data_IF_735158413254
#
_entry.id   IF_735158413254
#
_cell.length_a   1.000
_cell.length_b   1.000
_cell.length_c   1.000
_cell.angle_alpha   90.00
_cell.angle_beta   90.00
_cell.angle_gamma   90.00
#
_symmetry.space_group_name_H-M   'P 1'
#
loop_
_entity.id
_entity.type
_entity.pdbx_description
1 polymer ?
#
# COMPACT_ATOMS: atom_id res chain seq x y z
N UNK A 1 -57.17 -28.08 -12.14
CA UNK A 1 -56.35 -28.42 -12.36
C UNK A 1 -55.25 -27.40 -13.17
N UNK A 2 -55.79 -27.15 -14.64
CA UNK A 2 -55.14 -25.83 -15.22
C UNK A 2 -54.82 -24.56 -14.19
N UNK A 3 -55.76 -24.35 -13.40
CA UNK A 3 -56.29 -22.97 -13.09
C UNK A 3 -55.07 -23.17 -11.12
N UNK A 4 -55.12 -24.09 -10.69
CA UNK A 4 -54.12 -24.78 -9.69
C UNK A 4 -53.02 -24.66 -10.22
N UNK A 5 -52.27 -25.09 -11.22
CA UNK A 5 -50.48 -24.61 -11.80
C UNK A 5 -50.67 -23.61 -11.77
N UNK A 6 -51.56 -22.70 -12.42
CA UNK A 6 -51.47 -20.65 -12.84
C UNK A 6 -51.03 -20.72 -11.52
N UNK A 7 -51.41 -20.81 -10.60
CA UNK A 7 -51.65 -20.60 -9.22
C UNK A 7 -50.52 -20.29 -8.44
N UNK A 8 -49.94 -22.21 -8.99
CA UNK A 8 -48.71 -21.98 -8.32
C UNK A 8 -47.29 -21.15 -8.80
N UNK A 9 -47.29 -21.09 -9.66
CA UNK A 9 -46.30 -20.33 -10.81
C UNK A 9 -46.74 -19.14 -10.61
N UNK A 10 -47.45 -18.79 -10.55
CA UNK A 10 -47.87 -17.41 -9.63
C UNK A 10 -46.91 -16.87 -8.30
N UNK A 11 -47.34 -17.93 -7.64
CA UNK A 11 -46.66 -18.19 -6.15
C UNK A 11 -45.60 -17.94 -6.77
N UNK A 12 -45.09 -18.94 -7.39
CA UNK A 12 -43.44 -19.21 -7.08
C UNK A 12 -42.73 -18.02 -7.71
N UNK A 13 -43.45 -17.07 -8.96
CA UNK A 13 -42.91 -15.54 -9.28
C UNK A 13 -42.44 -14.75 -8.15
N UNK A 14 -43.85 -14.89 -7.34
CA UNK A 14 -44.23 -13.72 -6.49
C UNK A 14 -42.82 -13.82 -5.25
N UNK A 15 -42.76 -15.74 -4.71
CA UNK A 15 -41.32 -16.03 -3.53
C UNK A 15 -40.86 -15.51 -4.82
N UNK A 16 -40.00 -15.98 -5.67
CA UNK A 16 -38.84 -15.42 -5.99
C UNK A 16 -38.82 -14.12 -5.82
N UNK A 17 -39.96 -13.23 -6.78
CA UNK A 17 -39.71 -11.57 -5.99
C UNK A 17 -39.58 -11.36 -4.90
N UNK A 18 -39.90 -11.93 -3.81
CA UNK A 18 -39.86 -11.47 -2.48
C UNK A 18 -38.81 -11.62 -1.86
N UNK A 19 -37.74 -12.52 -2.33
CA UNK A 19 -37.08 -12.88 -2.12
C UNK A 19 -35.62 -12.05 -2.70
N UNK A 20 -35.23 -11.84 -3.92
CA UNK A 20 -34.94 -10.62 -4.54
C UNK A 20 -35.19 -9.30 -3.56
N UNK A 21 -36.03 -8.56 -3.28
CA UNK A 21 -36.60 -7.91 -2.84
C UNK A 21 -35.93 -7.66 -1.57
N UNK A 22 -36.33 -8.78 -0.71
CA UNK A 22 -35.34 -8.90 0.56
C UNK A 22 -34.23 -8.99 0.73
N UNK A 23 -33.40 -9.92 -0.12
CA UNK A 23 -31.84 -9.54 -0.31
C UNK A 23 -31.60 -8.21 -0.62
N UNK A 24 -31.92 -7.74 -1.95
CA UNK A 24 -31.85 -6.04 -2.06
C UNK A 24 -31.59 -4.81 -0.96
N UNK A 25 -32.95 -4.85 0.13
CA UNK A 25 -33.07 -4.44 1.22
C UNK A 25 -32.39 -4.50 1.94
N UNK A 26 -31.90 -6.21 2.53
CA UNK A 26 -30.85 -5.98 3.22
C UNK A 26 -29.53 -6.01 3.68
N UNK A 27 -29.27 -5.73 1.78
CA UNK A 27 -28.06 -5.19 1.48
C UNK A 27 -27.64 -3.60 1.01
N UNK A 28 -28.64 -3.16 1.51
CA UNK A 28 -28.83 -1.86 1.14
C UNK A 28 -28.80 -0.79 2.82
N UNK A 29 -29.24 -1.70 3.31
CA UNK A 29 -29.35 -1.77 5.27
C UNK A 29 -28.33 -1.78 5.85
N UNK A 30 -27.07 -3.01 5.24
CA UNK A 30 -25.99 -3.20 5.88
C UNK A 30 -24.93 -2.46 4.97
N UNK A 31 -25.06 -1.80 4.23
CA UNK A 31 -24.13 -0.72 3.40
C UNK A 31 -24.54 0.98 4.05
N UNK A 32 -25.78 1.12 4.21
CA UNK A 32 -26.03 2.31 5.07
C UNK A 32 -25.53 1.95 6.28
N UNK A 33 -25.86 1.14 7.19
CA UNK A 33 -25.03 0.93 8.28
C UNK A 33 -23.62 1.25 9.00
N UNK A 34 -22.76 0.52 7.51
CA UNK A 34 -21.76 0.74 7.50
C UNK A 34 -21.12 2.38 7.15
N UNK A 35 -21.76 2.85 6.13
CA UNK A 35 -21.64 4.56 5.74
C UNK A 35 -21.82 4.98 7.09
N UNK A 36 -23.19 5.03 7.91
CA UNK A 36 -23.13 5.68 9.31
C UNK A 36 -22.31 5.27 10.10
N UNK A 37 -21.60 4.18 10.82
CA UNK A 37 -20.28 3.64 11.69
C UNK A 37 -19.18 4.15 11.05
N UNK A 38 -19.29 4.39 9.64
CA UNK A 38 -17.68 4.65 8.97
C UNK A 38 -17.94 6.73 9.44
N UNK A 39 -19.11 7.27 9.38
CA UNK A 39 -19.27 8.62 9.18
C UNK A 39 -19.10 8.62 11.18
N UNK A 40 -19.64 8.26 11.60
CA UNK A 40 -19.42 8.38 12.86
C UNK A 40 -18.53 8.23 13.49
N UNK A 41 -17.31 7.67 12.98
CA UNK A 41 -16.16 7.58 13.83
C UNK A 41 -15.65 8.50 13.10
N UNK A 42 -15.33 8.71 12.33
CA UNK A 42 -14.30 9.82 11.22
C UNK A 42 -15.52 11.40 11.63
N UNK A 43 -16.83 11.42 12.40
CA UNK A 43 -16.84 12.88 12.65
C UNK A 43 -16.30 12.94 14.40
N UNK A 44 -16.69 11.87 15.24
CA UNK A 44 -16.22 11.76 16.38
C UNK A 44 -15.25 12.09 16.61
N UNK A 45 -14.15 11.83 15.52
CA UNK A 45 -12.72 11.83 16.09
C UNK A 45 -12.26 13.72 15.86
N UNK A 46 -12.51 14.38 14.35
CA UNK A 46 -11.88 15.41 13.76
C UNK A 46 -12.38 16.64 14.42
N UNK A 47 -13.67 16.90 15.26
CA UNK A 47 -14.00 17.88 15.78
C UNK A 47 -13.89 18.65 16.81
N UNK A 48 -13.09 19.51 16.83
CA UNK A 48 -12.46 19.92 17.94
C UNK A 48 -13.27 21.07 19.14
N UNK A 49 -14.30 21.42 18.58
CA UNK A 49 -15.79 21.96 19.09
C UNK A 49 -16.11 20.61 20.12
N UNK A 50 -16.27 19.31 19.33
CA UNK A 50 -16.66 18.02 20.21
C UNK A 50 -16.21 17.62 21.49
N UNK A 51 -15.02 17.86 20.92
CA UNK A 51 -13.82 17.34 21.81
C UNK A 51 -13.35 17.67 23.06
N UNK A 52 -13.48 19.56 22.75
CA UNK A 52 -13.71 20.83 23.50
C UNK A 52 -14.62 20.93 24.80
N UNK A 53 -15.82 20.20 23.74
CA UNK A 53 -17.19 20.48 24.58
C UNK A 53 -17.15 19.18 25.78
N UNK A 54 -16.97 18.16 24.95
CA UNK A 54 -16.75 16.74 25.95
C UNK A 54 -15.53 16.94 27.10
N UNK A 55 -14.18 17.79 27.09
CA UNK A 55 -13.66 17.84 27.91
C UNK A 55 -13.86 19.60 28.98
N UNK A 56 -14.78 20.35 28.28
CA UNK A 56 -15.43 21.48 29.25
C UNK A 56 -16.63 20.68 30.02
N UNK A 57 -17.34 19.69 29.48
CA UNK A 57 -18.12 19.13 30.74
C UNK A 57 -17.78 18.07 31.50
N UNK A 58 -16.39 17.33 31.15
CA UNK A 58 -15.60 16.63 32.16
C UNK A 58 -15.02 17.75 32.90
N UNK A 59 -14.52 18.97 33.03
CA UNK A 59 -13.67 19.68 33.90
C UNK A 59 -15.03 20.21 34.72
N UNK A 60 -16.21 20.84 34.33
CA UNK A 60 -17.25 20.95 34.87
C UNK A 60 -17.78 20.00 36.00
N UNK A 61 -17.42 18.99 35.69
CA UNK A 61 -17.70 17.56 36.84
C UNK A 61 -16.70 17.48 37.54
N UNK A 62 -15.87 18.42 37.65
CA UNK A 62 -14.47 18.29 38.27
C UNK A 62 -15.38 18.86 40.33
N UNK A 63 -15.59 18.32 41.13
CA UNK A 63 -16.04 19.09 42.55
C UNK A 63 -14.82 19.68 43.22
N UNK A 64 -14.28 20.86 42.53
CA UNK A 64 -13.93 21.77 43.21
C UNK A 64 -14.69 22.89 43.88
N UNK A 65 -14.05 23.11 44.73
CA UNK A 65 -14.76 24.12 45.78
C UNK A 65 -14.86 25.45 45.63
N UNK A 66 -15.28 25.76 45.13
CA UNK A 66 -15.62 27.58 44.64
C UNK A 66 -16.78 28.07 44.61
N UNK A 67 -17.29 28.82 45.52
CA UNK A 67 -18.58 29.41 45.22
C UNK A 67 -18.82 30.33 44.14
N UNK A 68 -19.59 29.70 42.85
CA UNK A 68 -19.43 30.65 41.48
C UNK A 68 -20.04 30.32 40.66
N UNK A 69 -21.36 30.96 40.69
CA UNK A 69 -22.61 30.89 40.41
C UNK A 69 -22.37 30.47 38.44
N UNK A 70 -22.24 29.58 38.10
CA UNK A 70 -22.26 28.32 37.34
C UNK A 70 -23.69 27.74 36.81
N UNK A 71 -24.92 28.25 35.58
CA UNK A 71 -25.80 27.25 35.08
C UNK A 71 -25.70 25.92 34.99
N UNK A 72 -24.96 25.46 36.31
CA UNK A 72 -25.19 23.44 35.25
C UNK A 72 -26.85 23.16 34.61
N UNK A 73 -26.67 22.55 33.83
CA UNK A 73 -27.57 22.36 33.11
C UNK A 73 -28.34 21.01 34.25
N UNK A 74 -29.90 21.23 34.48
CA UNK A 74 -30.44 20.66 35.72
C UNK A 74 -30.36 19.43 35.31
N UNK A 75 -29.98 18.55 36.70
CA UNK A 75 -30.81 17.11 36.58
C UNK A 75 -29.31 15.84 36.19
N UNK A 76 -28.30 15.79 35.43
CA UNK A 76 -27.94 14.61 35.34
C UNK A 76 -26.42 14.81 37.02
N UNK A 77 -27.05 13.73 37.81
CA UNK A 77 -25.82 13.75 39.00
C UNK A 77 -24.11 13.39 38.25
N UNK A 78 -23.12 13.62 39.25
CA UNK A 78 -22.08 13.46 38.82
C UNK A 78 -21.38 11.74 38.72
N UNK A 79 -22.02 11.45 39.68
CA UNK A 79 -22.06 9.83 39.09
C UNK A 79 -22.80 8.87 37.80
N UNK A 80 -22.83 9.90 37.27
CA UNK A 80 -23.57 9.39 35.78
C UNK A 80 -22.30 9.82 34.63
N UNK A 81 -21.46 10.53 34.94
CA UNK A 81 -20.28 10.75 34.03
C UNK A 81 -19.26 10.12 34.17
N UNK A 82 -19.19 8.91 35.47
CA UNK A 82 -18.07 8.50 35.87
C UNK A 82 -17.34 7.57 34.95
N UNK A 83 -17.98 6.74 34.16
CA UNK A 83 -18.41 5.76 33.20
C UNK A 83 -17.52 6.59 32.01
N UNK A 84 -17.75 7.64 31.19
CA UNK A 84 -17.65 8.48 30.36
C UNK A 84 -15.95 9.26 31.09
N UNK A 85 -15.50 9.21 32.59
CA UNK A 85 -14.07 9.59 32.81
C UNK A 85 -13.26 8.41 32.66
N UNK A 86 -13.78 7.40 32.85
CA UNK A 86 -13.27 6.14 33.25
C UNK A 86 -13.01 5.45 31.63
N UNK A 87 -13.99 5.91 30.52
CA UNK A 87 -13.92 5.64 28.70
C UNK A 87 -12.87 7.05 28.16
N UNK A 88 -12.80 7.91 28.72
CA UNK A 88 -12.19 8.79 28.51
C UNK A 88 -10.17 8.41 28.90
N UNK A 89 -10.18 8.13 30.07
CA UNK A 89 -8.99 8.04 30.74
C UNK A 89 -8.77 6.14 30.05
N UNK A 90 -9.20 5.49 29.80
CA UNK A 90 -8.87 4.44 29.05
C UNK A 90 -8.58 4.47 27.68
N UNK A 91 -9.39 5.86 27.06
CA UNK A 91 -8.33 5.95 25.49
C UNK A 91 -7.23 6.60 25.84
N UNK A 92 -6.24 5.38 25.51
CA UNK A 92 -4.61 6.04 25.14
C UNK A 92 -4.40 7.26 24.59
N UNK A 93 -4.16 8.26 25.25
CA UNK A 93 -4.16 9.21 24.03
C UNK A 93 -2.69 9.17 22.85
N UNK A 94 -2.94 9.12 21.75
CA UNK A 94 -2.49 9.10 20.36
C UNK A 94 -0.86 9.33 20.25
N UNK A 95 -0.19 10.16 21.37
CA UNK A 95 0.77 10.23 21.54
C UNK A 95 1.31 9.18 22.12
N UNK A 96 1.03 8.84 23.24
CA UNK A 96 1.57 7.59 23.80
C UNK A 96 1.41 6.13 23.26
N UNK A 97 0.18 5.75 22.44
CA UNK A 97 0.02 4.94 21.80
C UNK A 97 1.00 4.61 20.83
N UNK A 98 1.61 6.04 20.03
CA UNK A 98 2.64 5.32 19.32
C UNK A 98 3.85 5.56 19.67
N UNK A 99 3.96 6.17 20.71
CA UNK A 99 5.42 6.15 21.41
C UNK A 99 5.58 5.00 21.79
N UNK A 100 4.67 4.05 23.21
CA UNK A 100 4.66 2.86 22.77
C UNK A 100 4.92 1.96 21.66
N UNK A 101 4.16 1.95 20.37
CA UNK A 101 4.38 1.19 19.80
C UNK A 101 5.85 1.04 18.60
N UNK A 102 6.67 2.57 18.73
CA UNK A 102 7.36 2.80 18.24
C UNK A 102 8.47 2.39 18.97
N UNK A 103 8.71 2.31 20.52
CA UNK A 103 9.60 1.93 21.54
C UNK A 103 9.36 0.51 21.37
N UNK A 104 8.48 -0.37 21.33
CA UNK A 104 8.18 -2.24 21.17
C UNK A 104 8.98 -2.39 19.47
N UNK A 105 8.86 -1.35 18.88
CA UNK A 105 9.56 -1.69 17.27
C UNK A 105 10.83 -1.92 17.35
N UNK A 106 11.38 -0.85 18.21
CA UNK A 106 12.78 -0.31 18.41
C UNK A 106 13.39 -1.74 19.20
N UNK A 107 13.02 -2.42 19.73
CA UNK A 107 13.44 -3.79 20.91
C UNK A 107 13.87 -4.79 19.85
N UNK A 108 13.46 -4.08 18.80
CA UNK A 108 13.73 -5.18 17.64
C UNK A 108 15.76 -5.69 17.51
N UNK A 109 16.24 -4.63 18.04
CA UNK A 109 17.71 -4.70 17.75
C UNK A 109 18.58 -5.15 19.10
N UNK A 110 17.98 -6.29 19.63
CA UNK A 110 18.54 -6.91 20.56
C UNK A 110 18.71 -8.39 20.29
N UNK A 111 20.20 -8.33 20.30
CA UNK A 111 21.01 -10.06 19.97
C UNK A 111 20.29 -10.81 20.47
N UNK A 112 20.07 -11.77 19.02
CA UNK A 112 20.13 -13.07 19.00
C UNK A 112 20.75 -14.10 19.92
N UNK A 113 21.93 -13.53 20.70
CA UNK A 113 23.04 -13.91 21.31
C UNK A 113 22.63 -14.30 23.18
N UNK A 114 21.66 -13.54 23.43
CA UNK A 114 21.53 -13.25 24.77
C UNK A 114 19.75 -13.37 25.34
N UNK A 115 19.70 -14.94 25.64
CA UNK A 115 18.55 -15.67 25.41
C UNK A 115 17.42 -15.26 26.46
N UNK A 116 17.56 -14.04 27.36
CA UNK A 116 16.61 -13.48 28.58
C UNK A 116 16.71 -12.68 29.01
N UNK A 117 17.47 -10.90 28.43
CA UNK A 117 16.72 -9.85 28.95
C UNK A 117 16.79 -8.90 27.99
N UNK A 118 15.27 -7.99 27.71
CA UNK A 118 14.81 -7.16 27.30
C UNK A 118 14.31 -6.31 28.16
N UNK A 119 14.57 -4.80 28.01
CA UNK A 119 15.12 -3.22 28.73
C UNK A 119 13.60 -3.58 29.62
N UNK A 120 13.78 -3.26 30.89
CA UNK A 120 12.80 -2.26 31.60
C UNK A 120 12.51 -1.72 31.82
N UNK A 121 10.97 -1.08 30.97
CA UNK A 121 10.57 0.04 31.36
C UNK A 121 9.65 0.19 32.66
N UNK A 122 10.82 0.71 34.00
CA UNK A 122 10.08 1.44 35.56
C UNK A 122 9.09 2.23 34.96
N UNK A 123 7.68 1.25 34.84
CA UNK A 123 6.57 2.49 35.20
C UNK A 123 6.22 2.82 36.04
N UNK A 124 7.03 3.96 37.01
CA UNK A 124 6.83 4.57 37.83
C UNK A 124 5.89 5.19 38.23
N UNK A 125 4.95 5.03 38.47
CA UNK A 125 4.21 6.62 38.91
C UNK A 125 4.55 7.11 39.90
N UNK A 126 4.94 8.26 39.58
CA UNK A 126 6.00 8.95 40.68
C UNK A 126 5.07 9.58 41.85
N UNK A 127 3.97 9.66 42.13
CA UNK A 127 2.77 10.02 43.15
C UNK A 127 2.22 9.21 43.98
N UNK A 128 2.57 7.61 43.62
CA UNK A 128 1.35 6.72 44.44
C UNK A 128 3.19 5.57 45.13
N UNK A 129 2.99 5.74 46.49
CA UNK A 129 4.06 4.90 47.36
C UNK A 129 3.94 3.88 47.51
N UNK A 130 2.79 2.99 46.86
CA UNK A 130 2.12 1.50 46.78
C UNK A 130 3.54 1.13 45.95
N UNK A 131 4.13 0.69 46.31
CA UNK A 131 5.63 -0.65 45.70
C UNK A 131 4.96 -1.37 45.09
N UNK A 132 4.41 -1.99 44.24
CA UNK A 132 3.80 -2.72 43.07
C UNK A 132 5.35 -2.90 42.22
N UNK A 133 5.76 -3.98 42.68
CA UNK A 133 6.80 -4.51 42.10
C UNK A 133 6.27 -4.80 40.68
N UNK A 134 7.22 -4.03 39.49
CA UNK A 134 6.91 -3.77 38.33
C UNK A 134 7.04 -5.28 37.71
N UNK A 135 5.82 -6.04 37.05
CA UNK A 135 6.28 -6.72 36.82
C UNK A 135 6.98 -7.08 35.10
N UNK A 136 8.12 -7.61 35.00
CA UNK A 136 8.88 -7.18 33.91
C UNK A 136 8.18 -7.91 32.62
N UNK A 137 7.71 -7.78 31.53
CA UNK A 137 7.37 -8.16 30.64
C UNK A 137 8.35 -8.04 28.84
N UNK A 138 8.42 -9.39 29.11
CA UNK A 138 9.23 -9.89 27.88
C UNK A 138 8.45 -9.65 26.35
N UNK A 139 9.23 -8.75 26.05
CA UNK A 139 8.96 -8.45 24.73
C UNK A 139 9.16 -9.29 23.39
N UNK A 140 8.14 -10.02 22.74
CA UNK A 140 8.91 -10.95 21.92
C UNK A 140 8.74 -10.38 20.47
N UNK A 141 9.02 -11.42 19.42
CA UNK A 141 9.20 -10.99 17.66
C UNK A 141 7.54 -10.73 17.04
N UNK A 142 6.91 -11.47 17.44
CA UNK A 142 5.35 -11.44 17.64
C UNK A 142 4.62 -10.02 18.12
N UNK A 143 5.33 -9.70 19.25
CA UNK A 143 5.02 -8.35 20.15
C UNK A 143 5.27 -7.19 19.00
N UNK A 144 6.22 -7.30 18.12
CA UNK A 144 7.10 -6.22 17.05
C UNK A 144 6.50 -6.57 16.13
N UNK A 145 5.98 -7.83 15.73
CA UNK A 145 5.64 -7.57 14.34
C UNK A 145 3.57 -7.01 14.25
N UNK A 146 3.23 -7.21 15.23
CA UNK A 146 2.03 -6.74 15.89
C UNK A 146 1.97 -4.86 16.28
N UNK A 147 3.36 -4.87 16.59
CA UNK A 147 3.30 -3.46 16.53
C UNK A 147 3.57 -2.56 15.52
N UNK A 148 4.41 -3.10 14.72
CA UNK A 148 4.59 -2.55 13.38
C UNK A 148 3.39 -2.69 12.45
N UNK A 149 2.90 -3.75 12.27
CA UNK A 149 0.81 -3.79 11.90
C UNK A 149 0.16 -2.82 12.09
N UNK A 150 -0.13 -3.22 13.36
CA UNK A 150 -0.91 -1.70 14.05
C UNK A 150 -0.41 -0.01 13.94
N UNK A 151 0.81 -0.43 13.83
CA UNK A 151 1.39 1.53 13.88
C UNK A 151 1.21 1.92 12.49
N UNK A 152 1.39 0.90 10.95
CA UNK A 152 0.78 0.78 9.42
C UNK A 152 -0.36 0.88 9.37
N UNK A 153 -1.25 0.60 10.16
CA UNK A 153 -2.41 0.74 9.89
C UNK A 153 -3.10 2.15 10.35
N UNK A 154 -2.74 2.51 11.63
CA UNK A 154 -3.02 4.14 12.45
C UNK A 154 -2.34 5.13 11.32
N UNK A 155 -1.39 5.19 11.18
CA UNK A 155 -0.77 6.07 10.41
C UNK A 155 -1.03 6.29 8.62
N UNK A 156 -2.11 5.55 8.39
CA UNK A 156 -2.94 5.50 7.29
C UNK A 156 -4.19 7.34 7.81
N UNK A 157 -4.23 7.36 8.72
CA UNK A 157 -5.37 8.43 9.07
C UNK A 157 -4.08 9.68 9.94
N UNK A 158 -4.43 10.66 8.92
CA UNK A 158 -3.46 12.35 8.82
C UNK A 158 -2.99 12.74 10.47
N UNK A 159 -4.48 11.93 11.50
CA UNK A 159 -3.69 12.73 12.58
C UNK A 159 -3.01 11.27 13.49
N UNK A 160 -2.79 10.17 13.59
CA UNK A 160 -1.59 9.58 13.63
C UNK A 160 -0.71 9.60 13.14
N UNK A 161 -0.17 9.67 11.73
CA UNK A 161 0.70 10.10 11.02
C UNK A 161 1.11 11.42 11.51
N UNK A 162 1.04 12.48 12.09
CA UNK A 162 1.10 13.95 12.59
C UNK A 162 1.96 13.35 13.75
N UNK A 163 1.43 12.63 14.61
CA UNK A 163 1.80 11.92 15.73
C UNK A 163 3.16 11.11 15.60
N UNK A 164 3.27 10.69 14.46
CA UNK A 164 4.00 10.09 14.33
C UNK A 164 4.92 10.40 14.10
N UNK A 165 5.12 11.38 12.92
CA UNK A 165 5.95 12.54 12.53
C UNK A 165 6.51 13.05 13.93
N UNK A 166 5.87 13.56 15.20
CA UNK A 166 6.11 14.46 16.11
C UNK A 166 6.91 13.35 17.13
N UNK A 167 6.96 12.07 16.96
CA UNK A 167 7.82 11.13 17.72
C UNK A 167 9.14 10.57 17.33
N UNK A 168 9.38 11.44 15.38
CA UNK A 168 10.62 11.16 15.21
C UNK A 168 10.22 9.52 14.05
N UNK A 169 9.25 9.21 14.40
CA UNK A 169 8.58 8.40 13.83
C UNK A 169 9.78 7.65 12.08
N UNK A 170 9.48 8.99 11.80
CA UNK A 170 9.93 8.49 10.16
C UNK A 170 11.69 8.16 10.39
N UNK A 171 12.79 8.84 10.97
CA UNK A 171 13.78 8.75 11.75
C UNK A 171 14.40 7.33 11.95
N UNK A 172 13.27 7.07 13.27
CA UNK A 172 13.28 5.71 13.90
C UNK A 172 12.99 4.47 12.61
N UNK A 173 11.99 4.26 11.95
CA UNK A 173 12.06 3.59 10.70
C UNK A 173 12.99 3.59 9.64
N UNK A 174 13.50 5.12 9.62
CA UNK A 174 14.73 4.36 8.53
C UNK A 174 15.98 3.99 9.08
N UNK A 175 16.43 4.16 10.27
CA UNK A 175 17.49 3.75 10.84
C UNK A 175 17.33 2.25 11.33
N UNK A 176 16.13 1.52 11.35
CA UNK A 176 15.88 0.96 11.74
C UNK A 176 16.29 -0.56 10.15
N UNK A 177 15.87 0.10 8.76
CA UNK A 177 16.25 -0.69 7.66
C UNK A 177 17.47 0.40 6.99
N UNK A 178 18.43 0.53 7.70
CA UNK A 178 19.62 0.95 7.13
C UNK A 178 20.99 0.30 6.99
N UNK A 179 20.34 -0.70 8.50
CA UNK A 179 21.79 -1.80 8.82
C UNK A 179 21.51 -3.07 7.02
N UNK A 180 20.52 -3.01 6.44
CA UNK A 180 19.94 -3.98 5.69
C UNK A 180 20.72 -3.16 4.49
N UNK A 181 21.19 -2.10 4.21
CA UNK A 181 22.45 -1.52 2.96
C UNK A 181 23.41 -1.37 3.00
N UNK A 182 23.89 -1.14 3.93
CA UNK A 182 25.39 -0.91 4.84
C UNK A 182 25.86 -2.48 4.62
N UNK A 183 27.17 -2.73 3.60
CA UNK A 183 27.58 -3.81 4.23
C UNK A 183 28.30 -3.94 5.63
N UNK A 184 27.89 -4.68 6.84
CA UNK A 184 28.28 -4.32 7.80
C UNK A 184 29.88 -4.47 7.49
N UNK A 185 30.83 -3.81 7.44
CA UNK A 185 32.26 -4.06 7.82
C UNK A 185 32.94 -4.28 9.15
N UNK A 186 31.78 -4.87 10.19
CA UNK A 186 32.32 -5.53 11.58
C UNK A 186 32.54 -6.82 10.91
N UNK A 187 33.67 -6.97 10.96
CA UNK A 187 34.78 -8.70 11.11
C UNK A 187 34.25 -9.68 12.37
N UNK A 188 33.07 -9.24 12.59
CA UNK A 188 32.39 -10.00 14.23
C UNK A 188 30.59 -9.82 13.28
N UNK A 189 30.28 -11.02 12.35
CA UNK A 189 28.68 -11.67 11.96
C UNK A 189 27.90 -11.52 13.03
N UNK A 190 27.55 -10.27 13.40
CA UNK A 190 26.27 -9.87 14.11
C UNK A 190 25.00 -9.76 12.77
N UNK A 191 24.29 -10.97 12.76
CA UNK A 191 23.39 -11.18 11.98
C UNK A 191 22.59 -10.52 12.61
N UNK A 192 21.55 -8.91 11.73
CA UNK A 192 20.90 -8.33 12.41
C UNK A 192 19.42 -9.27 12.21
N UNK A 193 18.74 -8.91 13.11
CA UNK A 193 16.95 -9.62 12.86
C UNK A 193 16.55 -9.29 11.69
N UNK A 194 16.36 -8.17 11.40
CA UNK A 194 15.65 -7.65 9.91
C UNK A 194 16.87 -8.21 8.00
N UNK A 195 17.81 -9.33 8.88
CA UNK A 195 18.50 -9.78 7.87
C UNK A 195 17.72 -10.93 7.72
N UNK A 196 16.32 -11.62 8.22
CA UNK A 196 16.35 -13.02 8.19
C UNK A 196 14.40 -12.78 8.49
N UNK A 197 14.10 -11.91 8.97
CA UNK A 197 12.27 -11.08 8.70
C UNK A 197 12.02 -10.60 7.44
N UNK A 198 11.55 -11.05 6.68
CA UNK A 198 10.65 -10.63 5.35
C UNK A 198 9.60 -9.66 6.14
N UNK A 199 8.64 -10.88 7.18
CA UNK A 199 7.91 -9.71 7.42
C UNK A 199 7.83 -8.42 8.44
N UNK A 200 8.51 -8.27 9.46
CA UNK A 200 9.38 -6.94 9.56
C UNK A 200 9.51 -6.35 8.42
N UNK A 201 10.17 -6.72 7.78
CA UNK A 201 10.48 -5.50 6.45
C UNK A 201 9.87 -5.02 5.25
N UNK A 202 8.42 -6.14 5.34
CA UNK A 202 7.32 -5.76 4.67
C UNK A 202 6.66 -4.59 5.63
N UNK A 203 6.25 -4.60 6.40
CA UNK A 203 5.20 -3.62 7.60
C UNK A 203 6.46 -2.48 7.49
N UNK A 204 7.74 -2.56 7.86
CA UNK A 204 8.54 -1.41 7.45
C UNK A 204 8.44 -0.11 6.29
N UNK A 205 8.42 -1.03 5.37
CA UNK A 205 7.97 -0.38 4.12
C UNK A 205 6.60 0.21 4.09
N UNK A 206 5.62 -0.99 4.70
CA UNK A 206 4.28 -0.33 4.50
C UNK A 206 4.15 1.17 5.55
N UNK A 207 4.64 0.81 6.39
CA UNK A 207 4.09 2.25 7.40
C UNK A 207 5.11 3.28 6.50
N UNK A 208 6.19 2.77 5.71
CA UNK A 208 6.26 4.54 5.35
C UNK A 208 5.85 4.74 4.18
N UNK A 209 4.99 3.98 3.26
CA UNK A 209 3.92 4.01 2.18
C UNK A 209 2.98 4.73 3.04
N UNK A 210 2.06 3.89 3.78
CA UNK A 210 1.02 4.80 4.74
C UNK A 210 1.33 6.10 5.20
N UNK A 211 2.35 6.28 5.92
CA UNK A 211 2.80 7.33 6.33
C UNK A 211 2.64 9.05 5.39
N UNK A 212 3.33 8.28 4.67
CA UNK A 212 3.45 9.32 3.32
C UNK A 212 2.08 9.52 2.37
N UNK A 213 1.44 8.74 2.36
CA UNK A 213 -0.03 8.76 1.39
C UNK A 213 -0.82 10.19 1.78
N UNK A 214 -0.09 10.72 0.30
CA UNK A 214 -1.23 12.10 0.52
C UNK A 214 -0.67 13.35 1.38
N UNK A 215 0.38 13.06 2.39
CA UNK A 215 0.91 13.74 3.65
C UNK A 215 2.02 14.58 3.13
N UNK A 216 2.10 15.59 2.27
CA UNK A 216 3.02 16.53 2.31
C UNK A 216 4.16 17.18 3.03
N UNK A 217 3.25 16.88 4.68
CA UNK A 217 4.55 17.36 5.59
C UNK A 217 5.31 16.13 5.88
N UNK A 218 4.76 15.01 5.76
CA UNK A 218 5.61 13.77 6.22
C UNK A 218 6.53 13.12 5.10
N UNK A 219 6.03 14.00 3.47
CA UNK A 219 6.93 13.02 2.82
C UNK A 219 8.37 14.17 2.52
N UNK A 220 7.76 15.59 2.83
CA UNK A 220 9.02 16.69 3.48
C UNK A 220 9.78 16.37 4.29
N UNK A 221 9.63 15.90 5.75
CA UNK A 221 10.24 14.91 6.50
C UNK A 221 11.33 13.72 5.97
N UNK A 222 10.82 13.09 5.52
CA UNK A 222 11.56 11.85 4.58
C UNK A 222 12.78 12.69 3.61
N UNK A 223 12.41 13.17 2.78
CA UNK A 223 13.39 14.00 1.91
C UNK A 223 14.35 14.76 2.61
N UNK A 224 14.37 15.30 4.04
CA UNK A 224 15.04 15.47 4.99
C UNK A 224 16.06 14.53 5.28
N UNK A 225 15.22 13.49 5.73
CA UNK A 225 15.91 12.18 5.91
C UNK A 225 16.81 11.41 4.78
N UNK A 226 16.78 12.13 3.76
CA UNK A 226 17.43 11.04 2.23
C UNK A 226 17.26 9.73 2.62
N UNK A 227 15.82 9.96 2.68
CA UNK A 227 14.91 8.28 2.79
C UNK A 227 15.69 7.32 1.39
N UNK A 228 15.69 8.33 -0.14
CA UNK A 228 16.11 7.50 -1.32
C UNK A 228 17.69 6.62 -1.04
N UNK A 229 18.12 7.01 0.14
CA UNK A 229 19.96 6.61 0.49
C UNK A 229 19.26 5.34 0.86
N UNK A 230 17.68 5.24 1.52
CA UNK A 230 17.80 3.47 2.14
C UNK A 230 16.90 2.99 1.42
N UNK A 231 15.90 3.13 0.68
CA UNK A 231 14.58 2.62 -0.20
C UNK A 231 15.68 2.23 -1.25
N UNK A 232 16.23 2.66 -2.37
CA UNK A 232 16.86 2.80 -3.68
C UNK A 232 17.90 1.61 -3.85
N UNK A 233 19.20 1.45 -2.49
CA UNK A 233 19.55 0.35 -2.41
C UNK A 233 18.32 -1.26 -2.35
N UNK A 234 17.93 -0.94 -1.26
CA UNK A 234 17.12 -1.99 -1.21
C UNK A 234 15.72 -2.77 -2.08
N UNK A 235 16.00 -1.58 -3.23
CA UNK A 235 15.18 -2.32 -4.65
C UNK A 235 16.33 -3.00 -5.55
N UNK A 236 17.33 -3.31 -5.47
CA UNK A 236 18.36 -3.31 -6.53
C UNK A 236 18.33 -4.79 -6.61
N UNK A 237 17.99 -5.38 -7.49
CA UNK A 237 17.57 -7.04 -8.00
C UNK A 237 18.09 -7.94 -7.52
N UNK A 238 19.60 -7.88 -7.15
CA UNK A 238 20.51 -8.59 -6.50
C UNK A 238 20.18 -8.60 -4.92
N UNK A 239 19.45 -7.63 -4.12
CA UNK A 239 18.61 -7.53 -2.61
C UNK A 239 17.43 -7.68 -2.10
N UNK A 240 16.35 -7.56 -3.51
CA UNK A 240 15.15 -7.24 -3.30
C UNK A 240 14.19 -8.03 -4.25
N UNK A 241 14.81 -9.58 -5.26
CA UNK A 241 14.42 -10.48 -5.57
C UNK A 241 14.25 -11.96 -4.59
N UNK A 242 13.52 -12.44 -4.48
CA UNK A 242 13.97 -13.58 -3.74
C UNK A 242 14.67 -14.50 -4.41
N UNK A 243 15.72 -15.60 -4.05
CA UNK A 243 16.41 -16.23 -4.96
C UNK A 243 15.95 -17.23 -5.71
N UNK A 244 16.39 -17.35 -6.38
CA UNK A 244 16.12 -18.86 -7.87
C UNK A 244 16.58 -20.02 -7.07
N UNK A 245 15.53 -20.81 -6.88
CA UNK A 245 15.56 -21.84 -6.06
C UNK A 245 16.67 -22.86 -6.73
N UNK A 246 17.45 -22.97 -7.66
CA UNK A 246 18.17 -23.58 -8.84
C UNK A 246 19.76 -23.14 -8.14
N UNK A 247 20.00 -21.65 -7.31
CA UNK A 247 21.46 -21.32 -7.14
C UNK A 247 21.81 -22.35 -6.11
N UNK A 248 22.31 -23.49 -6.22
CA UNK A 248 23.26 -24.29 -5.27
C UNK A 248 23.23 -23.67 -3.75
N UNK A 249 23.24 -24.03 -3.02
CA UNK A 249 23.11 -23.75 -1.31
C UNK A 249 24.40 -23.17 -0.74
N UNK A 250 25.34 -22.38 -2.07
CA UNK A 250 26.70 -22.03 -1.51
C UNK A 250 25.88 -20.65 -0.36
N UNK A 251 26.70 -20.49 0.61
CA UNK A 251 26.13 -19.95 1.52
C UNK A 251 26.57 -17.91 1.73
N UNK A 252 25.88 -17.84 0.20
CA UNK A 252 26.14 -16.58 -0.05
C UNK A 252 25.19 -15.73 0.91
N UNK A 253 25.47 -15.24 2.10
CA UNK A 253 24.95 -14.43 2.76
C UNK A 253 23.58 -13.38 1.68
N UNK A 254 23.07 -13.94 0.93
CA UNK A 254 22.10 -12.74 0.10
C UNK A 254 20.66 -13.06 1.26
N UNK A 255 20.26 -11.29 1.71
CA UNK A 255 19.20 -11.48 2.48
C UNK A 255 18.48 -11.49 1.10
N UNK A 256 17.32 -12.71 1.24
CA UNK A 256 16.21 -13.38 0.17
C UNK A 256 14.90 -12.67 1.33
N UNK A 257 14.66 -11.73 0.30
CA UNK A 257 13.41 -11.00 0.29
C UNK A 257 12.36 -11.40 -0.18
N UNK A 258 10.95 -11.23 0.13
CA UNK A 258 9.83 -11.85 -0.41
C UNK A 258 9.25 -11.18 -1.51
N UNK A 259 8.34 -11.81 -2.21
CA UNK A 259 7.41 -10.85 -3.65
C UNK A 259 6.91 -9.52 -3.00
N UNK A 260 5.87 -9.94 -1.88
CA UNK A 260 5.48 -8.61 -0.83
C UNK A 260 6.15 -7.37 -0.62
N UNK A 261 7.67 -7.82 -0.12
CA UNK A 261 8.46 -7.16 0.02
C UNK A 261 8.57 -6.02 -0.91
N UNK A 262 9.21 -6.37 -2.22
CA UNK A 262 9.21 -5.66 -3.48
C UNK A 262 7.88 -4.61 -3.84
N UNK A 263 6.92 -5.40 -3.64
CA UNK A 263 5.87 -4.76 -3.93
C UNK A 263 5.31 -3.22 -2.65
N UNK A 264 5.44 -3.59 -1.60
CA UNK A 264 5.86 -2.71 -0.68
C UNK A 264 6.88 -1.71 -0.63
N UNK A 265 7.84 -2.20 -0.88
CA UNK A 265 9.14 -0.83 -1.12
C UNK A 265 8.71 0.03 -2.21
N UNK A 266 8.26 -0.40 -3.70
CA UNK A 266 7.61 0.15 -4.76
C UNK A 266 6.64 1.24 -4.18
N UNK A 267 5.68 0.55 -3.71
CA UNK A 267 4.39 1.32 -3.07
C UNK A 267 5.48 2.45 -2.05
N UNK A 268 6.04 2.38 -0.94
CA UNK A 268 6.81 3.32 -0.31
C UNK A 268 7.10 4.32 -0.88
N UNK A 269 8.33 4.36 -2.29
CA UNK A 269 9.05 5.00 -2.98
C UNK A 269 7.16 5.78 -3.61
N UNK A 270 5.99 4.86 -4.51
CA UNK A 270 5.44 5.80 -5.16
C UNK A 270 4.94 6.77 -3.70
N UNK A 271 4.17 6.36 -2.89
CA UNK A 271 3.98 7.21 -2.43
C UNK A 271 4.46 8.88 -1.63
N UNK A 272 5.93 8.44 -2.02
CA UNK A 272 6.83 9.19 -1.47
C UNK A 272 7.47 10.29 -2.62
N UNK A 273 7.10 10.09 -3.69
CA UNK A 273 7.60 10.54 -4.81
C UNK A 273 5.86 11.35 -5.81
N UNK A 274 4.72 10.72 -5.33
CA UNK A 274 3.46 10.79 -5.52
C UNK A 274 3.50 12.90 -5.03
N UNK A 275 3.00 13.49 -5.75
CA UNK A 275 2.83 15.20 -5.94
C UNK A 275 3.78 16.08 -5.16
N UNK A 276 4.99 15.16 -5.32
CA UNK A 276 6.08 15.51 -4.47
C UNK A 276 7.50 15.82 -5.56
N UNK A 277 7.52 17.21 -6.37
CA UNK A 277 8.55 17.03 -6.85
C UNK A 277 9.88 16.85 -6.77
N UNK A 278 10.33 17.58 -5.66
CA UNK A 278 11.39 17.26 -4.65
C UNK A 278 12.18 15.84 -4.49
N UNK A 279 10.51 15.27 -4.16
CA UNK A 279 11.58 13.81 -3.86
C UNK A 279 11.45 12.72 -5.25
N UNK A 280 10.89 13.18 -5.62
CA UNK A 280 10.59 12.45 -7.24
C UNK A 280 12.21 12.90 -7.74
N UNK A 281 12.55 14.01 -7.81
CA UNK A 281 14.21 14.14 -8.58
C UNK A 281 15.13 13.70 -7.66
N UNK A 282 14.97 13.91 -5.79
CA UNK A 282 15.78 13.20 -5.47
C UNK A 282 16.01 11.55 -5.56
N UNK A 283 14.95 11.03 -5.54
CA UNK A 283 14.97 9.83 -6.33
C UNK A 283 16.04 9.24 -7.67
N UNK A 284 15.41 10.32 -8.35
CA UNK A 284 16.21 10.13 -9.83
C UNK A 284 17.88 10.51 -9.61
N UNK A 285 17.66 11.48 -8.88
CA UNK A 285 19.70 11.97 -8.35
C UNK A 285 20.63 10.83 -7.73
N UNK A 286 19.74 9.90 -6.91
CA UNK A 286 20.49 8.66 -6.46
C UNK A 286 20.26 7.34 -7.14
N UNK A 287 20.14 7.28 -8.04
CA UNK A 287 19.92 6.64 -9.52
C UNK A 287 18.65 5.39 -9.24
N UNK A 288 17.33 5.87 -8.73
CA UNK A 288 16.47 5.43 -8.97
C UNK A 288 15.77 4.73 -10.28
N UNK A 289 16.10 5.48 -11.40
CA UNK A 289 15.79 5.10 -12.58
C UNK A 289 16.70 3.91 -13.08
N UNK A 290 18.43 4.10 -12.67
CA UNK A 290 18.95 2.82 -12.72
C UNK A 290 18.25 1.53 -11.80
N UNK A 291 18.42 1.43 -11.09
CA UNK A 291 17.70 0.78 -9.90
C UNK A 291 16.15 -0.13 -10.95
N UNK A 292 15.70 0.56 -11.05
CA UNK A 292 14.37 0.07 -11.94
C UNK A 292 14.47 -0.43 -12.99
N UNK A 293 15.21 0.15 -14.09
CA UNK A 293 15.51 -0.30 -15.18
C UNK A 293 16.48 -1.73 -14.88
N UNK A 294 17.03 -1.96 -14.43
CA UNK A 294 17.61 -3.40 -13.12
C UNK A 294 16.39 -4.26 -12.93
N UNK A 295 15.52 -3.51 -12.32
CA UNK A 295 14.31 -4.29 -11.79
C UNK A 295 13.58 -5.18 -13.13
N UNK A 296 13.58 -4.39 -13.97
CA UNK A 296 12.63 -4.38 -15.06
C UNK A 296 13.08 -5.58 -15.78
N UNK A 297 14.43 -5.37 -16.15
CA UNK A 297 15.44 -6.39 -16.97
C UNK A 297 15.21 -7.84 -16.36
N UNK A 298 16.20 -7.79 -15.33
CA UNK A 298 15.73 -9.14 -14.05
C UNK A 298 14.19 -10.04 -13.87
N UNK A 299 13.72 -8.94 -14.36
CA UNK A 299 11.87 -9.61 -14.04
C UNK A 299 11.80 -9.92 -15.14
N UNK A 300 11.93 -9.43 -16.46
CA UNK A 300 11.78 -10.30 -17.75
C UNK A 300 11.91 -11.21 -17.66
N UNK A 301 13.47 -11.21 -17.54
CA UNK A 301 14.41 -12.51 -17.58
C UNK A 301 13.81 -13.52 -16.51
N UNK A 302 13.38 -13.60 -15.46
CA UNK A 302 12.70 -14.44 -14.70
C UNK A 302 11.42 -14.99 -15.24
N UNK A 303 10.77 -13.74 -15.74
CA UNK A 303 9.02 -14.21 -15.97
C UNK A 303 9.44 -14.88 -17.61
N UNK A 304 10.04 -14.51 -18.46
CA UNK A 304 10.43 -15.28 -19.88
C UNK A 304 10.73 -16.39 -20.45
N UNK A 305 11.68 -16.34 -19.34
CA UNK A 305 12.84 -17.31 -19.37
C UNK A 305 12.21 -18.88 -20.02
N UNK A 306 12.18 -19.16 -20.81
CA UNK A 306 11.81 -20.53 -21.16
C UNK A 306 12.28 -22.29 -20.72
N UNK A 307 13.39 -21.82 -20.05
CA UNK A 307 13.99 -22.99 -19.22
C UNK A 307 13.13 -23.23 -17.88
N UNK A 308 12.70 -22.26 -17.23
CA UNK A 308 12.27 -22.24 -16.10
C UNK A 308 10.87 -23.25 -15.76
N UNK A 309 11.20 -24.35 -15.92
CA UNK A 309 9.92 -24.94 -15.36
C UNK A 309 9.47 -25.12 -13.81
N UNK A 310 9.87 -23.32 -13.45
CA UNK A 310 8.79 -23.17 -12.31
C UNK A 310 8.47 -21.24 -12.41
N UNK A 311 7.84 -21.02 -12.93
CA UNK A 311 6.75 -20.09 -11.84
C UNK A 311 5.17 -20.89 -11.73
N UNK A 312 5.50 -21.02 -10.73
CA UNK A 312 3.62 -21.62 -10.30
C UNK A 312 2.60 -20.20 -10.99
N UNK A 313 1.53 -20.14 -11.03
CA UNK A 313 0.71 -19.44 -11.15
C UNK A 313 0.70 -18.18 -10.34
N UNK A 314 1.04 -18.38 -9.30
CA UNK A 314 0.86 -17.70 -7.86
C UNK A 314 2.23 -16.63 -7.85
N UNK A 315 3.50 -17.03 -8.24
CA UNK A 315 4.32 -16.05 -8.62
C UNK A 315 4.13 -15.35 -9.68
N UNK A 316 3.55 -15.87 -11.20
CA UNK A 316 3.53 -15.12 -11.65
C UNK A 316 2.55 -13.87 -11.68
N UNK A 317 1.79 -14.02 -10.74
CA UNK A 317 0.90 -13.24 -10.46
C UNK A 317 1.57 -12.28 -9.38
N UNK A 318 2.58 -12.52 -8.65
CA UNK A 318 3.08 -11.60 -7.64
C UNK A 318 3.95 -10.72 -8.76
N UNK A 319 4.75 -10.91 -9.69
CA UNK A 319 5.55 -10.38 -10.87
C UNK A 319 4.33 -9.45 -11.62
N UNK A 320 3.27 -9.66 -12.27
CA UNK A 320 2.35 -8.86 -12.63
C UNK A 320 1.82 -7.85 -11.61
N UNK A 321 1.42 -7.85 -10.31
CA UNK A 321 1.54 -6.80 -9.58
C UNK A 321 2.52 -6.01 -8.93
N UNK A 322 4.03 -6.51 -8.94
CA UNK A 322 4.91 -5.79 -9.02
C UNK A 322 5.18 -4.74 -10.42
N UNK A 323 4.75 -5.02 -11.89
CA UNK A 323 5.13 -4.81 -12.66
C UNK A 323 4.11 -3.13 -13.05
N UNK A 324 2.79 -3.29 -12.32
CA UNK A 324 1.85 -2.71 -11.61
C UNK A 324 2.31 -1.38 -11.07
N UNK A 325 2.97 -2.12 -10.13
CA UNK A 325 3.85 -1.04 -9.29
C UNK A 325 4.41 0.00 -9.64
N UNK A 326 5.83 -0.70 -10.28
CA UNK A 326 6.75 0.07 -11.25
C UNK A 326 5.66 1.53 -12.03
N UNK A 327 4.82 0.66 -13.14
CA UNK A 327 3.26 1.28 -13.74
C UNK A 327 3.43 2.60 -13.44
N UNK A 328 2.79 2.09 -12.09
CA UNK A 328 2.26 3.53 -10.85
C UNK A 328 3.18 4.76 -10.53
N UNK A 329 4.56 3.80 -10.28
CA UNK A 329 5.56 5.10 -9.85
C UNK A 329 6.41 5.60 -11.06
N UNK A 330 6.09 4.98 -12.64
CA UNK A 330 6.70 5.31 -13.69
C UNK A 330 5.67 6.89 -14.24
N UNK A 331 4.23 6.62 -13.83
CA UNK A 331 3.22 7.81 -14.33
C UNK A 331 3.35 8.49 -13.04
N UNK A 332 3.79 8.93 -12.14
CA UNK A 332 3.45 9.63 -10.80
C UNK A 332 5.21 10.22 -11.26
N UNK A 333 5.72 9.68 -11.44
CA UNK A 333 7.33 10.67 -12.06
C UNK A 333 6.88 11.33 -13.78
N UNK A 334 6.52 11.08 -13.93
CA UNK A 334 6.12 11.54 -15.33
C UNK A 334 4.93 12.96 -15.19
N UNK A 335 3.96 12.90 -14.30
CA UNK A 335 2.98 13.64 -13.67
C UNK A 335 4.20 14.48 -13.19
N UNK A 336 5.30 14.86 -12.70
CA UNK A 336 6.18 15.85 -11.97
C UNK A 336 7.08 16.22 -13.24
N UNK A 337 6.81 15.72 -14.11
CA UNK A 337 7.93 15.69 -15.53
C UNK A 337 9.06 15.52 -15.87
N UNK A 338 9.30 14.20 -14.86
CA UNK A 338 10.12 13.46 -15.04
C UNK A 338 9.97 12.75 -15.60
N UNK A 339 10.66 12.16 -17.11
CA UNK A 339 10.97 10.80 -17.63
C UNK A 339 12.04 10.58 -18.02
N UNK A 340 12.71 9.48 -18.17
CA UNK A 340 13.40 8.74 -19.14
C UNK A 340 13.21 7.65 -19.93
N UNK A 341 14.14 7.74 -20.95
CA UNK A 341 14.07 7.04 -22.55
C UNK A 341 14.32 6.05 -22.39
N UNK A 342 14.70 5.54 -21.49
CA UNK A 342 15.97 4.60 -21.15
C UNK A 342 14.52 3.79 -20.07
N UNK A 343 14.28 4.25 -18.75
CA UNK A 343 13.08 3.81 -18.08
C UNK A 343 11.79 3.26 -19.21
N UNK A 344 11.33 3.96 -20.15
CA UNK A 344 10.30 4.14 -21.02
C UNK A 344 10.35 2.74 -22.18
N UNK A 345 11.82 2.81 -22.50
CA UNK A 345 12.48 1.28 -23.34
C UNK A 345 11.80 0.09 -22.45
N UNK A 346 12.69 0.26 -21.48
CA UNK A 346 12.53 -0.82 -20.30
C UNK A 346 11.23 -1.48 -19.82
N UNK A 347 10.12 -0.38 -19.56
CA UNK A 347 9.14 -0.41 -19.00
C UNK A 347 7.74 -1.54 -20.53
N UNK A 348 8.51 -0.76 -21.95
CA UNK A 348 7.75 -0.94 -23.18
C UNK A 348 8.35 -2.65 -23.28
N UNK A 349 9.62 -3.30 -23.13
CA UNK A 349 9.95 -4.32 -23.24
C UNK A 349 9.68 -5.46 -22.26
N UNK A 350 9.16 -5.05 -21.13
CA UNK A 350 8.38 -6.00 -20.05
C UNK A 350 7.01 -5.65 -20.85
N UNK A 351 6.21 -4.96 -21.30
CA UNK A 351 5.16 -5.63 -21.80
C UNK A 351 5.30 -5.92 -23.19
N UNK A 352 5.62 -5.64 -23.90
CA UNK A 352 5.77 -6.19 -25.24
C UNK A 352 6.44 -7.66 -24.91
N UNK A 353 7.22 -7.87 -24.20
CA UNK A 353 7.80 -9.25 -23.98
C UNK A 353 6.09 -10.04 -23.02
N UNK A 354 5.86 -9.67 -22.52
CA UNK A 354 4.28 -10.26 -21.72
C UNK A 354 3.66 -10.57 -22.61
N UNK A 355 3.26 -9.63 -23.55
CA UNK A 355 2.21 -10.52 -24.89
C UNK A 355 2.68 -10.99 -25.84
N UNK A 356 4.24 -11.15 -26.26
CA UNK A 356 4.97 -12.41 -26.93
C UNK A 356 4.84 -13.86 -26.20
N UNK A 357 4.95 -13.40 -25.01
CA UNK A 357 4.62 -15.05 -23.85
C UNK A 357 3.21 -15.80 -24.44
N UNK A 358 2.48 -15.10 -24.57
CA UNK A 358 0.68 -15.50 -24.33
C UNK A 358 0.78 -16.22 -26.15
N UNK A 359 1.42 -15.61 -27.35
CA UNK A 359 1.23 -15.99 -28.35
C UNK A 359 1.77 -17.41 -28.42
N UNK A 360 2.80 -17.89 -27.89
CA UNK A 360 3.02 -19.42 -27.70
C UNK A 360 2.32 -20.19 -28.35
N UNK A 361 1.85 -20.98 -29.02
CA UNK A 361 0.87 -22.33 -28.80
C UNK A 361 1.36 -23.02 -27.96
N UNK A 362 0.46 -23.59 -26.83
CA UNK A 362 0.31 -24.61 -26.17
C UNK A 362 0.25 -25.92 -26.96
N UNK A 363 1.07 -27.00 -27.05
CA UNK A 363 0.88 -28.08 -28.21
C UNK A 363 0.25 -29.20 -26.90
N UNK A 364 0.23 -28.82 -25.50
CA UNK A 364 -0.83 -29.83 -24.87
C UNK A 364 -2.02 -29.52 -24.45
N UNK A 365 -2.81 -30.27 -24.32
CA UNK A 365 -5.14 -29.89 -24.23
C UNK A 365 -4.89 -30.84 -23.10
N UNK A 366 -4.45 -30.59 -21.59
CA UNK A 366 -4.65 -30.95 -20.56
C UNK A 366 -6.26 -30.03 -20.01
N UNK A 367 -6.65 -30.43 -19.50
CA UNK A 367 -7.95 -29.31 -18.58
C UNK A 367 -7.28 -28.17 -18.19
N UNK A 368 -6.26 -28.66 -17.23
CA UNK A 368 -5.61 -28.18 -16.05
C UNK A 368 -4.57 -27.18 -16.28
N UNK A 369 -4.06 -27.41 -17.98
CA UNK A 369 -3.58 -26.33 -18.93
C UNK A 369 -3.94 -25.31 -19.65
N UNK A 370 -5.28 -25.81 -19.73
CA UNK A 370 -6.22 -24.41 -20.17
C UNK A 370 -6.68 -23.41 -19.13
N UNK A 371 -7.10 -24.09 -17.59
CA UNK A 371 -7.26 -23.16 -16.58
C UNK A 371 -6.33 -22.18 -16.61
N UNK A 372 -4.70 -22.70 -16.38
CA UNK A 372 -3.79 -22.18 -16.01
C UNK A 372 -3.34 -20.92 -17.67
N UNK A 373 -3.90 -21.69 -18.36
CA UNK A 373 -3.72 -20.37 -19.80
C UNK A 373 -4.30 -19.25 -19.23
N UNK A 374 -6.06 -19.82 -18.82
CA UNK A 374 -6.85 -18.61 -19.24
C UNK A 374 -6.62 -17.44 -18.02
N UNK A 375 -6.04 -18.01 -16.44
CA UNK A 375 -5.59 -16.98 -15.70
C UNK A 375 -4.55 -16.28 -16.05
N UNK A 376 -3.15 -16.86 -16.92
CA UNK A 376 -2.04 -16.31 -17.18
C UNK A 376 -2.70 -15.09 -18.27
N UNK A 377 -3.83 -15.29 -19.21
CA UNK A 377 -4.48 -14.49 -20.16
C UNK A 377 -5.04 -13.63 -19.58
N UNK A 378 -5.34 -13.59 -18.42
CA UNK A 378 -6.10 -12.03 -17.30
C UNK A 378 -4.64 -11.72 -16.85
N UNK A 379 -3.73 -12.23 -16.56
CA UNK A 379 -2.66 -11.04 -15.40
C UNK A 379 -1.81 -10.59 -16.48
N UNK A 380 -1.94 -11.10 -18.33
CA UNK A 380 -1.50 -10.47 -19.29
C UNK A 380 -1.95 -9.00 -19.51
N UNK A 381 -3.27 -9.00 -19.74
CA UNK A 381 -4.33 -8.22 -19.93
C UNK A 381 -4.49 -7.02 -18.66
N UNK A 382 -4.32 -7.44 -17.58
CA UNK A 382 -3.77 -6.57 -16.59
C UNK A 382 -2.53 -5.80 -16.65
N UNK A 383 -1.76 -6.56 -17.27
CA UNK A 383 -0.65 -5.48 -17.33
C UNK A 383 -0.63 -4.67 -18.07
N UNK A 384 -1.09 -4.91 -19.67
CA UNK A 384 -1.70 -4.08 -20.99
C UNK A 384 -2.46 -3.13 -20.12
N UNK A 385 -3.33 -3.01 -19.86
CA UNK A 385 -3.98 -1.77 -18.87
C UNK A 385 -3.26 -0.90 -18.39
N UNK A 386 -2.41 -1.73 -17.23
CA UNK A 386 -1.68 -0.78 -16.36
C UNK A 386 -0.60 0.22 -17.32
N UNK A 387 -0.22 -0.57 -17.94
CA UNK A 387 1.18 -0.17 -19.34
C UNK A 387 0.35 0.97 -20.17
N UNK A 388 -1.14 0.75 -20.36
CA UNK A 388 -1.36 1.63 -21.10
C UNK A 388 -2.07 2.63 -20.86
N UNK A 389 -2.47 3.03 -19.40
CA UNK A 389 -2.69 4.00 -18.01
C UNK A 389 -1.76 5.01 -18.39
N UNK A 390 -0.31 4.08 -18.08
CA UNK A 390 1.19 4.75 -17.90
C UNK A 390 1.14 5.31 -18.99
N UNK A 391 1.60 5.07 -19.83
CA UNK A 391 1.50 5.62 -21.31
C UNK A 391 0.57 6.84 -21.70
N UNK A 392 -0.57 6.33 -21.34
CA UNK A 392 -2.02 7.98 -21.86
C UNK A 392 -1.32 9.02 -20.77
N UNK A 393 -0.54 9.13 -19.50
CA UNK A 393 -0.06 9.45 -18.71
C UNK A 393 1.47 10.55 -18.90
N UNK A 394 2.13 9.36 -19.46
CA UNK A 394 3.22 10.08 -20.28
C UNK A 394 3.05 10.58 -21.80
N UNK A 395 2.45 10.31 -22.42
CA UNK A 395 1.77 11.35 -23.10
C UNK A 395 1.19 12.48 -23.10
N UNK A 396 0.59 12.59 -22.07
CA UNK A 396 -0.02 13.32 -21.78
C UNK A 396 0.66 14.58 -21.23
N UNK A 397 2.31 14.40 -20.98
CA UNK A 397 3.25 14.98 -20.02
C UNK A 397 4.28 15.34 -21.25
N UNK A 398 5.15 14.31 -22.60
CA UNK A 398 5.82 14.41 -22.85
C UNK A 398 5.35 13.74 -24.30
N UNK A 399 4.15 14.18 -24.88
CA UNK A 399 3.60 13.58 -26.58
C UNK A 399 4.87 13.33 -27.42
N UNK A 400 6.10 13.92 -27.44
CA UNK A 400 6.91 14.30 -28.33
C UNK A 400 8.57 13.23 -28.09
N UNK A 401 8.10 12.60 -26.78
CA UNK A 401 8.72 11.43 -26.35
C UNK A 401 8.17 10.33 -26.72
N UNK A 402 7.12 9.89 -26.40
CA UNK A 402 6.14 8.81 -26.44
C UNK A 402 6.03 8.61 -28.23
N UNK A 403 5.93 9.45 -29.02
CA UNK A 403 5.95 9.50 -30.43
C UNK A 403 7.13 9.39 -30.75
N UNK A 404 8.22 9.36 -30.59
CA UNK A 404 9.38 8.81 -31.02
C UNK A 404 9.73 7.74 -30.42
N UNK A 405 9.46 6.84 -29.47
CA UNK A 405 9.65 5.89 -28.78
C UNK A 405 9.02 4.89 -29.61
N UNK A 406 7.46 5.19 -29.89
CA UNK A 406 6.44 4.45 -31.16
C UNK A 406 7.21 4.31 -32.25
N UNK A 407 7.71 5.67 -32.80
CA UNK A 407 8.33 5.11 -34.06
C UNK A 407 9.72 4.41 -34.27
N UNK A 408 10.52 4.57 -33.36
CA UNK A 408 12.00 3.17 -32.81
C UNK A 408 11.06 1.95 -32.50
N UNK A 409 10.16 1.48 -32.20
CA UNK A 409 10.07 0.75 -31.82
C UNK A 409 8.33 0.08 -32.12
N UNK A 410 8.70 -0.98 -33.15
CA UNK A 410 7.85 -1.44 -34.02
C UNK A 410 7.03 -2.33 -33.14
N UNK A 411 7.33 -3.14 -32.06
CA UNK A 411 6.64 -3.84 -30.76
C UNK A 411 5.69 -2.94 -29.99
N UNK A 412 6.48 -1.62 -30.11
CA UNK A 412 5.18 -0.71 -28.89
C UNK A 412 4.13 -0.42 -29.80
N UNK A 413 4.50 -0.03 -31.62
CA UNK A 413 3.46 -0.12 -31.89
C UNK A 413 2.01 -0.85 -32.32
N UNK A 414 2.89 -2.12 -32.42
CA UNK A 414 1.50 -3.01 -32.23
C UNK A 414 1.14 -3.75 -30.56
N UNK A 415 1.96 -3.15 -29.82
CA UNK A 415 1.31 -3.30 -28.25
C UNK A 415 0.34 -2.44 -28.03
N UNK A 416 0.71 -0.92 -28.54
CA UNK A 416 -0.28 0.11 -28.77
C UNK A 416 -1.32 0.26 -29.36
N UNK A 417 -1.32 -0.63 -30.40
CA UNK A 417 -2.44 -1.00 -31.21
C UNK A 417 -3.61 -2.11 -30.58
N UNK A 418 -2.55 -2.86 -29.51
CA UNK A 418 -4.15 -3.75 -28.49
C UNK A 418 -4.57 -2.97 -27.80
N UNK A 419 -3.97 -2.15 -26.76
CA UNK A 419 -4.06 -1.29 -25.90
C UNK A 419 -5.22 -0.24 -26.43
N UNK A 420 -5.38 0.25 -27.83
CA UNK A 420 -6.31 0.60 -27.63
C UNK A 420 -7.71 0.05 -27.65
N UNK A 421 -7.68 -1.13 -28.70
CA UNK A 421 -8.77 -1.76 -28.83
C UNK A 421 -9.34 -1.76 -27.27
N UNK A 422 -8.36 -2.52 -26.28
CA UNK A 422 -8.62 -2.38 -24.66
C UNK A 422 -8.91 -1.40 -24.05
N UNK A 423 -8.61 0.23 -24.50
CA UNK A 423 -8.95 1.29 -24.19
C UNK A 423 -10.68 1.58 -24.19
N UNK A 424 -10.84 1.09 -26.02
CA UNK A 424 -12.10 1.56 -26.69
C UNK A 424 -13.18 0.44 -26.21
N UNK A 425 -12.79 -0.78 -25.53
CA UNK A 425 -13.94 -1.54 -25.26
C UNK A 425 -14.18 -1.29 -23.42
N UNK A 426 -13.22 -0.28 -22.63
CA UNK A 426 -13.36 -0.30 -21.63
C UNK A 426 -14.58 1.31 -21.82
N UNK A 427 -14.34 2.07 -22.36
CA UNK A 427 -14.93 3.51 -23.08
C UNK A 427 -16.23 3.14 -23.50
N UNK A 428 -16.47 2.08 -23.82
CA UNK A 428 -17.67 1.39 -24.24
C UNK A 428 -18.79 1.16 -23.18
N UNK A 429 -17.79 -0.12 -22.36
CA UNK A 429 -18.35 -0.35 -21.27
C UNK A 429 -18.77 0.81 -19.79
N UNK A 430 -17.94 1.84 -20.16
CA UNK A 430 -18.38 2.91 -19.43
C UNK A 430 -19.03 4.07 -19.85
N UNK A 431 -19.25 3.91 -20.98
CA UNK A 431 -20.39 4.36 -21.63
C UNK A 431 -22.09 4.18 -21.42
N UNK A 432 -22.04 2.53 -21.84
CA UNK A 432 -23.04 2.04 -21.07
C UNK A 432 -23.61 2.13 -19.33
N UNK A 433 -22.71 2.68 -18.88
CA UNK A 433 -23.25 2.39 -17.45
C UNK A 433 -23.30 3.92 -17.14
N UNK A 434 -22.77 4.86 -17.92
CA UNK A 434 -23.07 6.50 -17.73
C UNK A 434 -24.20 7.03 -18.79
N UNK A 435 -25.48 6.88 -18.88
CA UNK A 435 -26.07 7.75 -19.76
C UNK A 435 -26.50 8.66 -19.33
N UNK A 436 -25.72 9.89 -18.59
CA UNK A 436 -25.69 11.12 -18.11
C UNK A 436 -24.35 11.80 -17.97
N UNK A 437 -24.22 13.04 -18.82
CA UNK A 437 -23.28 13.94 -19.12
C UNK A 437 -22.39 13.94 -19.66
N UNK A 438 -22.14 14.43 -20.72
CA UNK A 438 -21.27 14.13 -22.13
C UNK A 438 -20.02 15.24 -21.63
N UNK A 439 -18.79 15.09 -21.30
CA UNK A 439 -17.54 15.78 -21.28
C UNK A 439 -16.79 15.51 -22.42
N UNK A 440 -16.60 16.43 -22.91
CA UNK A 440 -15.81 16.73 -24.07
C UNK A 440 -14.75 16.82 -24.38
N UNK A 441 -13.76 16.53 -23.38
CA UNK A 441 -12.46 16.32 -23.10
C UNK A 441 -11.76 15.58 -22.12
N UNK A 442 -12.19 14.20 -22.78
CA UNK A 442 -11.92 12.96 -22.41
C UNK A 442 -9.98 13.23 -22.96
N UNK A 443 -8.72 13.13 -22.35
CA UNK A 443 -7.93 13.35 -22.59
C UNK A 443 -7.25 11.89 -23.56
N UNK A 444 -8.04 10.76 -22.96
CA UNK A 444 -8.05 9.41 -24.14
C UNK A 444 -8.16 9.51 -25.47
N UNK A 445 -9.51 9.81 -26.00
CA UNK A 445 -9.47 10.56 -27.51
C UNK A 445 -8.37 11.34 -27.86
N UNK A 446 -7.73 12.44 -27.16
CA UNK A 446 -6.01 12.60 -27.88
C UNK A 446 -5.48 11.89 -28.33
N UNK A 447 -5.26 10.76 -27.39
CA UNK A 447 -3.92 9.52 -27.58
C UNK A 447 -4.48 8.79 -28.68
N UNK A 448 -5.69 8.85 -28.91
CA UNK A 448 -6.25 7.60 -29.90
C UNK A 448 -6.36 8.64 -31.29
N UNK A 449 -6.61 9.73 -31.19
CA UNK A 449 -6.56 10.21 -32.38
C UNK A 449 -5.09 10.53 -33.22
N UNK A 450 -4.47 10.66 -31.83
CA UNK A 450 -3.10 10.98 -32.29
C UNK A 450 -2.06 9.60 -33.13
N UNK A 451 -2.62 8.41 -32.35
CA UNK A 451 -2.48 7.18 -33.12
C UNK A 451 -2.70 7.43 -34.22
N UNK A 452 -4.10 7.62 -34.76
CA UNK A 452 -4.93 7.76 -35.80
C UNK A 452 -3.93 8.55 -36.85
N UNK A 453 -3.40 9.77 -36.50
CA UNK A 453 -2.90 10.71 -37.35
C UNK A 453 -1.57 10.12 -37.75
N UNK A 454 -0.92 9.02 -36.73
CA UNK A 454 1.09 9.38 -36.98
C UNK A 454 0.97 7.83 -37.90
N UNK A 455 -0.11 7.44 -38.22
CA UNK A 455 -0.26 5.75 -39.11
C UNK A 455 -0.42 6.26 -40.82
#
# INVERSE_FOLDING_TARGET
MFVLMRCFHLYEYIFSFLSHLYSFLLATTITISIIIIFFIKKKMSDDPAINSYLLNMCAKAQPEGAAGSSITPEGRRPEDYEWLREAMQSVESPERKVKRLLKTIEAIHFEKGDENVILLEKGGNPNKENKQEGETRVITEDDVLLALEELSDMVEDINWASEFDLMDGPQRVLNLLKPLVEPSHSEGGEEYFYAADTEALYFLCMLIAHSAQLNEKLQATYHRLQWTDVLVPLLAPDRCLPPQEKENKKKTSSFATSWPVVAALLHACSCLCRDCPANALLWVERGGFATMVSLCVTLRERFFSESSTFANLREKTQVVKIIKRIFFLVAYLAEEGISSEVLLHAVVDITGGASAALQRPSSSSSEEEEEEKEDLDRLVVDVEQSGSRTLVVLYQKSPTLILQLIKENTALSTTMRGWRQTLQREEIVSNNNNDNEGSSDDPRLSLIEVLEKNN
#
